data_IF_851336696017
#
_entry.id   IF_851336696017
#
_cell.length_a   1.000
_cell.length_b   1.000
_cell.length_c   1.000
_cell.angle_alpha   90.00
_cell.angle_beta   90.00
_cell.angle_gamma   90.00
#
_symmetry.space_group_name_H-M   'P 1'
#
loop_
_entity.id
_entity.type
_entity.pdbx_description
1 polymer ?
#
# COMPACT_ATOMS: atom_id res chain seq x y z
N UNK A 1 -0.18 43.42 -4.23
CA UNK A 1 1.04 41.92 -3.95
C UNK A 1 0.15 40.63 -3.58
N UNK A 2 0.23 39.71 -3.57
CA UNK A 2 -0.63 38.76 -2.86
C UNK A 2 0.03 38.13 -1.79
N UNK A 3 0.94 38.76 -1.38
CA UNK A 3 1.81 38.47 -0.62
C UNK A 3 2.68 36.76 -0.49
N UNK A 4 2.98 36.96 -1.84
CA UNK A 4 3.83 35.43 -2.40
C UNK A 4 5.02 36.12 -2.36
N UNK A 5 6.27 35.11 -1.83
CA UNK A 5 7.26 35.13 -2.18
C UNK A 5 8.64 34.01 -3.06
N UNK A 6 9.09 34.35 -3.45
CA UNK A 6 10.51 33.56 -3.99
C UNK A 6 11.83 34.12 -3.65
N UNK A 7 12.54 32.61 -3.70
CA UNK A 7 13.84 32.64 -3.33
C UNK A 7 14.44 33.35 -4.47
N UNK A 8 13.96 32.82 -5.79
CA UNK A 8 14.48 33.48 -6.85
C UNK A 8 13.39 33.32 -8.38
N UNK A 9 12.68 35.18 -8.68
CA UNK A 9 11.75 34.59 -9.57
C UNK A 9 12.13 34.74 -10.84
N UNK A 10 13.31 34.32 -10.82
CA UNK A 10 13.79 33.28 -12.45
C UNK A 10 13.28 31.98 -12.74
N UNK A 11 13.53 31.41 -11.48
CA UNK A 11 13.33 30.26 -11.32
C UNK A 11 11.54 30.05 -11.04
N UNK A 12 11.18 30.76 -11.39
CA UNK A 12 9.21 30.87 -11.45
C UNK A 12 8.86 30.55 -12.94
N UNK A 13 7.91 29.40 -13.34
CA UNK A 13 7.82 29.41 -15.06
C UNK A 13 6.27 29.88 -14.58
N UNK A 14 5.09 30.51 -15.96
CA UNK A 14 3.91 30.70 -15.72
C UNK A 14 3.65 30.69 -17.06
N UNK A 15 2.73 30.15 -17.89
CA UNK A 15 2.27 29.93 -19.06
C UNK A 15 2.07 31.78 -19.49
N UNK A 16 2.15 31.53 -20.66
CA UNK A 16 1.72 33.25 -21.44
C UNK A 16 0.22 33.99 -20.89
N UNK A 17 -0.57 32.85 -20.72
CA UNK A 17 -2.11 33.38 -20.02
C UNK A 17 -1.91 33.25 -18.69
N UNK A 18 -1.57 34.25 -17.29
CA UNK A 18 -1.26 33.21 -16.29
C UNK A 18 -2.34 34.33 -15.26
N UNK A 19 -3.61 33.72 -14.57
CA UNK A 19 -4.21 34.66 -13.61
C UNK A 19 -3.36 34.40 -11.92
N UNK A 20 -3.00 35.86 -11.61
CA UNK A 20 -2.21 35.65 -10.71
C UNK A 20 -3.25 36.00 -9.34
N UNK A 21 -4.63 36.37 -9.70
CA UNK A 21 -5.70 36.30 -8.72
C UNK A 21 -5.72 35.17 -7.83
N UNK A 22 -5.47 34.11 -8.63
CA UNK A 22 -5.47 32.66 -8.03
C UNK A 22 -4.53 32.09 -7.34
N UNK A 23 -3.05 32.79 -7.33
CA UNK A 23 -2.37 32.71 -6.30
C UNK A 23 -1.63 33.12 -5.07
N UNK A 24 -1.84 33.29 -3.75
CA UNK A 24 -2.16 34.06 -2.56
C UNK A 24 -1.07 33.04 -1.40
N UNK A 25 0.07 33.75 -0.87
CA UNK A 25 0.47 33.48 -0.09
C UNK A 25 0.95 32.47 -0.03
N UNK A 26 2.13 32.38 -1.27
CA UNK A 26 2.97 30.91 -1.99
C UNK A 26 4.20 31.63 -1.99
N UNK A 27 5.11 30.45 -1.10
CA UNK A 27 6.37 31.16 -1.17
C UNK A 27 7.04 29.81 -2.50
N UNK A 28 8.16 30.05 -3.08
CA UNK A 28 8.62 29.57 -4.22
C UNK A 28 10.18 29.47 -4.07
N UNK A 29 10.47 27.79 -4.05
CA UNK A 29 11.92 27.64 -3.92
C UNK A 29 12.10 26.83 -5.01
N UNK A 30 13.51 27.00 -5.34
CA UNK A 30 13.96 26.31 -6.47
C UNK A 30 13.23 26.49 -7.30
N UNK A 31 13.49 25.68 -8.55
CA UNK A 31 12.80 25.57 -10.06
C UNK A 31 11.27 25.12 -9.63
N UNK A 32 10.50 26.09 -9.99
CA UNK A 32 8.88 26.09 -9.88
C UNK A 32 8.11 26.20 -11.01
N UNK A 33 7.53 25.43 -11.46
CA UNK A 33 6.97 25.58 -12.88
C UNK A 33 5.23 25.41 -12.46
N UNK A 34 4.66 26.13 -12.57
CA UNK A 34 2.78 26.30 -12.71
C UNK A 34 2.08 26.16 -14.17
N UNK A 35 1.01 25.67 -14.03
CA UNK A 35 0.18 25.20 -15.45
C UNK A 35 -0.50 26.50 -15.08
N UNK A 36 -2.29 26.45 -15.74
CA UNK A 36 -2.95 27.46 -15.91
C UNK A 36 -4.17 26.82 -14.64
N UNK A 37 -4.68 27.75 -13.96
CA UNK A 37 -5.95 27.69 -13.38
C UNK A 37 -7.29 28.27 -13.75
N UNK A 38 -7.64 27.32 -14.43
CA UNK A 38 -9.09 27.75 -14.87
C UNK A 38 -10.43 26.53 -14.70
N UNK A 39 -10.15 26.00 -13.27
CA UNK A 39 -11.23 25.14 -13.08
C UNK A 39 -11.89 25.45 -11.63
N UNK A 40 -12.99 24.94 -11.70
CA UNK A 40 -14.02 25.47 -10.32
C UNK A 40 -14.20 23.63 -10.03
N UNK A 41 -14.18 23.94 -8.55
CA UNK A 41 -14.29 22.64 -7.85
C UNK A 41 -15.36 22.79 -6.69
N UNK A 42 -16.78 21.68 -6.98
CA UNK A 42 -17.88 21.92 -5.82
C UNK A 42 -17.03 20.64 -4.75
N UNK A 43 -17.26 21.32 -3.65
CA UNK A 43 -16.67 20.43 -2.62
C UNK A 43 -18.09 20.02 -1.76
N UNK A 44 -18.19 19.03 -0.84
CA UNK A 44 -19.13 18.57 0.21
C UNK A 44 -20.09 19.81 0.73
N UNK A 45 -21.38 19.70 0.25
CA UNK A 45 -22.13 20.84 0.94
C UNK A 45 -21.94 22.25 0.12
N UNK A 46 -21.72 22.12 -1.08
CA UNK A 46 -21.96 23.05 -2.09
C UNK A 46 -20.86 24.50 -2.08
N UNK A 47 -19.79 24.07 -1.33
CA UNK A 47 -18.95 25.49 -1.33
C UNK A 47 -17.91 25.10 -2.59
N UNK A 48 -18.03 26.33 -3.46
CA UNK A 48 -17.50 26.54 -4.66
C UNK A 48 -15.90 27.34 -4.34
N UNK A 49 -14.74 26.36 -4.96
CA UNK A 49 -13.35 26.92 -4.85
C UNK A 49 -13.01 26.78 -6.51
N UNK A 50 -11.89 28.29 -6.56
CA UNK A 50 -11.23 27.98 -8.04
C UNK A 50 -9.91 27.38 -7.97
N UNK A 51 -9.47 26.56 -8.96
CA UNK A 51 -7.84 25.97 -8.88
C UNK A 51 -7.23 27.07 -8.63
N UNK A 52 -5.73 26.90 -7.88
CA UNK A 52 -5.10 27.84 -7.71
C UNK A 52 -4.20 27.66 -6.32
N UNK A 53 -3.18 28.91 -6.11
CA UNK A 53 -2.43 28.11 -4.74
C UNK A 53 -3.18 28.65 -3.49
N UNK A 54 -2.67 28.64 -2.50
CA UNK A 54 -3.16 29.05 -1.31
C UNK A 54 -2.53 28.78 -0.61
N UNK A 55 -1.39 29.67 0.73
CA UNK A 55 -1.16 29.34 1.73
C UNK A 55 0.08 27.96 1.89
N UNK A 56 0.70 28.30 0.69
CA UNK A 56 1.40 26.67 -0.04
C UNK A 56 3.00 27.44 -0.08
N UNK A 57 3.68 26.61 0.66
CA UNK A 57 5.61 26.36 0.14
C UNK A 57 5.95 25.35 -1.17
N UNK A 58 6.07 25.87 -1.92
CA UNK A 58 6.69 24.50 -2.86
C UNK A 58 8.23 24.48 -3.27
N UNK A 59 9.09 23.70 -3.14
CA UNK A 59 10.04 23.06 -3.68
C UNK A 59 10.60 22.47 -4.79
N UNK A 60 10.98 22.70 -6.15
CA UNK A 60 11.53 22.14 -6.75
C UNK A 60 10.09 21.46 -7.82
N UNK A 61 9.05 21.71 -7.85
CA UNK A 61 7.24 21.27 -8.09
C UNK A 61 7.13 21.71 -9.72
N UNK A 62 6.80 20.96 -10.17
CA UNK A 62 6.39 20.96 -11.89
C UNK A 62 4.67 20.66 -11.68
N UNK A 63 3.91 22.05 -11.77
CA UNK A 63 2.80 21.80 -11.42
C UNK A 63 1.25 22.11 -12.68
N UNK A 64 0.62 20.96 -13.40
CA UNK A 64 -0.12 21.10 -14.33
C UNK A 64 -1.10 22.07 -14.45
N UNK A 65 -2.05 21.89 -15.35
CA UNK A 65 -3.22 22.87 -15.15
C UNK A 65 -4.17 22.53 -14.20
N UNK A 66 -4.84 23.64 -13.48
CA UNK A 66 -6.35 22.49 -12.86
C UNK A 66 -6.32 22.62 -11.41
N UNK A 67 -4.99 22.53 -11.18
CA UNK A 67 -4.14 21.87 -9.89
C UNK A 67 -5.12 22.72 -8.72
N UNK A 68 -5.67 22.65 -7.59
CA UNK A 68 -5.82 23.23 -6.11
C UNK A 68 -5.19 22.56 -4.89
N UNK A 69 -4.28 23.40 -4.66
CA UNK A 69 -3.36 23.25 -3.48
C UNK A 69 -3.49 24.29 -2.09
N UNK A 70 -4.00 24.03 -0.56
CA UNK A 70 -4.37 24.55 -0.07
C UNK A 70 -4.05 24.60 0.91
N UNK A 71 -3.56 25.48 1.80
CA UNK A 71 -3.18 24.81 3.54
C UNK A 71 -2.35 24.18 3.89
N UNK A 72 -1.23 24.01 3.47
CA UNK A 72 0.36 23.29 3.71
C UNK A 72 1.24 23.46 4.71
N UNK A 73 0.69 22.65 5.56
CA UNK A 73 1.59 23.56 6.99
C UNK A 73 3.14 23.56 6.68
N UNK A 74 3.88 22.82 6.23
CA UNK A 74 5.15 22.72 5.98
C UNK A 74 5.77 23.00 4.33
N UNK A 75 5.48 22.26 3.73
CA UNK A 75 5.76 22.26 1.62
C UNK A 75 5.59 21.16 1.14
N UNK A 76 5.53 21.44 0.16
CA UNK A 76 5.90 20.38 -1.07
C UNK A 76 7.15 20.10 -1.91
N UNK A 77 7.77 19.43 -1.65
CA UNK A 77 9.26 19.20 -2.50
C UNK A 77 9.26 17.59 -3.24
N UNK A 78 9.67 18.16 -4.26
CA UNK A 78 10.31 17.31 -5.38
C UNK A 78 9.27 16.57 -6.41
N UNK A 79 7.90 17.11 -6.82
CA UNK A 79 7.13 16.88 -7.20
C UNK A 79 6.58 17.31 -8.32
N UNK A 80 5.90 16.43 -9.29
CA UNK A 80 4.77 16.77 -10.54
C UNK A 80 3.54 16.15 -10.14
N UNK A 81 2.67 17.15 -10.22
CA UNK A 81 1.09 17.02 -9.84
C UNK A 81 0.59 17.34 -10.81
N UNK A 82 -0.31 16.96 -11.15
CA UNK A 82 -1.39 17.31 -12.22
C UNK A 82 -2.52 17.51 -12.19
N UNK A 83 -3.98 18.05 -12.53
CA UNK A 83 -5.14 18.29 -12.39
C UNK A 83 -5.38 17.26 -11.22
N UNK A 84 -5.15 18.07 -9.91
CA UNK A 84 -5.77 17.74 -8.43
C UNK A 84 -6.18 17.81 -7.31
N UNK A 85 -6.45 17.61 -6.20
CA UNK A 85 -7.07 18.72 -5.09
C UNK A 85 -6.33 18.22 -4.11
N UNK A 86 -5.75 19.56 -3.27
CA UNK A 86 -4.93 19.08 -2.20
C UNK A 86 -4.54 20.15 -1.21
N UNK A 87 -5.43 19.60 0.06
CA UNK A 87 -5.64 20.55 1.36
C UNK A 87 -5.49 20.33 2.40
N UNK A 88 -5.00 21.25 3.34
CA UNK A 88 -5.09 20.58 4.42
C UNK A 88 -3.95 19.16 4.98
N UNK A 89 -2.35 19.43 4.32
CA UNK A 89 -1.71 18.59 4.37
C UNK A 89 -0.31 18.92 5.76
N UNK A 90 0.37 18.34 6.30
CA UNK A 90 1.46 18.73 6.42
C UNK A 90 3.11 18.86 5.67
N UNK A 91 3.45 17.69 5.22
CA UNK A 91 3.98 17.47 4.10
C UNK A 91 4.48 16.97 3.23
N UNK A 92 4.52 16.93 2.04
CA UNK A 92 4.94 16.36 1.03
C UNK A 92 6.31 16.14 0.21
N UNK A 93 7.18 15.07 0.21
CA UNK A 93 8.02 15.24 -0.43
C UNK A 93 9.17 14.22 -0.96
N UNK A 94 9.37 14.06 -2.15
CA UNK A 94 10.62 12.97 -1.93
C UNK A 94 12.18 13.56 -1.63
N UNK A 95 12.50 12.66 -1.47
CA UNK A 95 14.08 12.80 -0.88
C UNK A 95 15.25 11.78 -1.39
N UNK A 96 16.39 12.40 -1.65
CA UNK A 96 16.96 11.57 -2.62
C UNK A 96 16.00 11.08 -3.75
N UNK A 97 16.87 9.72 -4.27
CA UNK A 97 16.54 8.97 -5.52
C UNK A 97 15.76 8.02 -4.79
N UNK A 98 14.28 8.04 -4.54
CA UNK A 98 13.46 6.76 -4.61
C UNK A 98 12.98 6.00 -5.59
N UNK A 99 12.82 4.67 -5.61
CA UNK A 99 12.01 3.97 -5.81
C UNK A 99 10.58 3.53 -5.40
N UNK A 100 9.90 4.41 -4.45
CA UNK A 100 8.41 4.82 -4.42
C UNK A 100 8.10 2.71 -3.83
N UNK A 101 8.87 2.15 -2.88
CA UNK A 101 8.80 1.05 -2.40
C UNK A 101 8.65 -0.22 -3.24
N UNK A 102 9.28 0.40 -4.69
CA UNK A 102 9.36 -0.94 -5.34
C UNK A 102 11.09 -1.75 -4.91
N UNK A 103 11.30 -2.76 -4.85
CA UNK A 103 12.37 -3.63 -4.46
C UNK A 103 12.53 -3.92 -3.08
N UNK A 104 11.68 -3.60 -2.51
CA UNK A 104 11.47 -3.81 -0.89
C UNK A 104 11.27 -5.30 -0.77
N UNK A 105 12.48 -5.81 0.20
CA UNK A 105 12.19 -7.30 0.01
C UNK A 105 11.05 -7.42 1.22
N UNK A 106 10.16 -8.40 1.63
CA UNK A 106 8.63 -8.59 2.27
C UNK A 106 9.45 -10.50 2.93
N UNK A 107 9.40 -10.08 4.16
CA UNK A 107 9.83 -11.87 4.34
C UNK A 107 8.86 -12.69 4.43
N UNK A 108 8.42 -13.23 3.34
CA UNK A 108 6.94 -13.91 3.46
C UNK A 108 7.29 -15.63 3.93
N UNK A 109 6.18 -16.08 4.47
CA UNK A 109 6.16 -16.99 4.95
C UNK A 109 7.28 -17.83 5.85
N UNK A 110 8.36 -16.93 6.31
CA UNK A 110 8.94 -17.17 7.99
C UNK A 110 8.78 -15.49 8.23
N UNK A 111 8.90 -15.18 9.25
CA UNK A 111 9.39 -14.04 10.00
C UNK A 111 10.75 -14.11 10.29
N UNK A 112 11.64 -15.01 10.39
CA UNK A 112 13.25 -15.04 10.86
C UNK A 112 13.93 -14.72 9.39
N UNK A 113 13.09 -14.40 8.04
CA UNK A 113 13.49 -14.39 6.84
C UNK A 113 13.88 -15.89 6.04
N UNK A 114 14.68 -15.64 5.33
CA UNK A 114 15.00 -17.05 4.28
C UNK A 114 13.98 -17.13 2.83
N UNK A 115 13.04 -16.13 2.77
CA UNK A 115 12.10 -16.46 1.64
C UNK A 115 11.26 -14.82 1.13
N UNK A 116 12.26 -14.23 1.16
CA UNK A 116 11.80 -12.95 1.20
C UNK A 116 11.69 -12.32 -0.86
N UNK A 117 10.26 -11.84 -0.65
CA UNK A 117 9.80 -11.70 -1.94
C UNK A 117 9.82 -10.25 -2.26
N UNK A 118 10.98 -9.61 -3.30
CA UNK A 118 10.68 -8.16 -3.92
C UNK A 118 9.19 -7.77 -4.29
N UNK A 119 8.65 -6.77 -3.68
CA UNK A 119 7.73 -5.94 -4.09
C UNK A 119 7.88 -5.46 -5.27
N UNK A 120 6.97 -4.96 -6.23
CA UNK A 120 7.18 -3.70 -7.38
C UNK A 120 5.52 -4.15 -7.61
N UNK A 121 5.50 -2.92 -8.66
CA UNK A 121 3.81 -2.32 -9.39
C UNK A 121 3.47 -3.46 -10.05
N UNK A 122 4.56 -4.25 -10.77
CA UNK A 122 3.51 -5.36 -11.72
C UNK A 122 3.58 -6.97 -10.66
N UNK A 123 3.66 -6.94 -9.73
CA UNK A 123 4.14 -8.35 -8.57
C UNK A 123 2.52 -8.76 -8.75
N UNK A 124 2.77 -10.44 -9.70
CA UNK A 124 1.60 -11.37 -9.44
C UNK A 124 1.80 -11.93 -8.26
N UNK A 125 0.66 -13.40 -7.81
CA UNK A 125 0.61 -14.13 -7.06
C UNK A 125 1.46 -15.38 -7.41
N UNK A 126 1.34 -15.54 -8.73
CA UNK A 126 2.12 -16.59 -9.37
C UNK A 126 3.49 -16.40 -9.53
N UNK A 127 4.02 -15.13 -9.39
CA UNK A 127 5.29 -14.61 -9.46
C UNK A 127 6.29 -14.94 -8.38
N UNK A 128 5.42 -14.17 -7.07
CA UNK A 128 5.68 -14.09 -5.75
C UNK A 128 5.96 -15.46 -5.41
N UNK A 129 4.94 -16.17 -5.12
CA UNK A 129 5.04 -17.88 -5.35
C UNK A 129 6.44 -18.85 -5.70
N UNK A 130 6.52 -18.19 -7.37
CA UNK A 130 8.03 -18.72 -7.68
C UNK A 130 9.39 -18.85 -7.15
N UNK A 131 9.13 -17.59 -6.31
CA UNK A 131 10.50 -16.81 -5.86
C UNK A 131 10.15 -17.18 -4.33
N UNK A 132 8.81 -17.16 -3.56
CA UNK A 132 9.49 -17.62 -2.54
C UNK A 132 9.28 -19.19 -2.43
N UNK A 133 8.91 -20.12 -3.20
CA UNK A 133 9.03 -21.57 -2.75
C UNK A 133 9.93 -22.00 -3.94
N UNK A 134 10.62 -21.77 -5.29
CA UNK A 134 11.87 -22.07 -5.76
C UNK A 134 12.75 -22.17 -5.61
N UNK A 135 13.46 -21.98 -4.10
CA UNK A 135 14.69 -21.75 -3.97
C UNK A 135 15.75 -23.10 -4.10
N UNK A 136 15.22 -23.99 -4.65
CA UNK A 136 15.93 -24.74 -4.98
C UNK A 136 16.36 -24.57 -6.50
N UNK A 137 15.60 -23.74 -6.75
CA UNK A 137 16.26 -22.94 -8.71
C UNK A 137 16.94 -21.63 -8.56
N UNK A 138 18.09 -21.61 -8.01
CA UNK A 138 18.75 -20.21 -7.52
C UNK A 138 18.81 -19.86 -9.05
N UNK A 139 19.66 -20.04 -9.44
CA UNK A 139 19.63 -19.74 -11.06
C UNK A 139 18.50 -18.82 -11.61
N UNK A 140 16.97 -19.70 -11.20
CA UNK A 140 15.77 -18.86 -11.97
C UNK A 140 15.13 -17.79 -10.87
N UNK A 141 15.85 -18.04 -9.72
CA UNK A 141 15.01 -16.96 -8.21
C UNK A 141 16.30 -15.10 -8.62
N UNK A 142 17.22 -15.55 -8.85
CA UNK A 142 18.10 -14.80 -9.22
C UNK A 142 18.12 -13.58 -10.54
N UNK A 143 17.67 -14.38 -12.16
CA UNK A 143 17.08 -13.76 -13.19
C UNK A 143 15.82 -13.02 -12.79
N UNK A 144 14.69 -13.79 -12.05
CA UNK A 144 13.54 -13.03 -11.48
C UNK A 144 13.97 -11.28 -10.74
N UNK A 145 14.95 -11.77 -9.70
CA UNK A 145 15.15 -10.79 -8.94
C UNK A 145 15.94 -9.96 -9.71
N UNK A 146 16.91 -9.86 -10.50
CA UNK A 146 17.85 -9.50 -11.32
C UNK A 146 16.42 -8.21 -12.37
N UNK A 147 15.37 -8.92 -12.92
CA UNK A 147 14.49 -8.53 -13.65
C UNK A 147 13.62 -7.58 -13.08
N UNK A 148 13.20 -7.45 -11.76
CA UNK A 148 12.70 -6.79 -10.90
C UNK A 148 13.70 -5.95 -10.45
N UNK A 149 14.84 -5.44 -9.74
CA UNK A 149 15.80 -4.42 -9.92
C UNK A 149 16.18 -3.69 -10.79
N UNK A 150 16.04 -4.40 -12.56
CA UNK A 150 16.31 -3.70 -13.73
C UNK A 150 15.02 -2.67 -13.61
N UNK A 151 13.69 -3.36 -13.40
CA UNK A 151 12.45 -2.47 -13.41
C UNK A 151 12.33 -1.13 -12.74
N UNK A 152 12.85 -1.37 -11.32
CA UNK A 152 12.64 -0.47 -9.93
C UNK A 152 14.15 0.87 -10.48
N UNK A 153 15.14 -0.04 -10.84
CA UNK A 153 16.22 1.50 -11.51
C UNK A 153 15.45 2.15 -12.70
N UNK A 154 14.75 1.38 -13.58
CA UNK A 154 13.72 2.40 -14.85
C UNK A 154 13.02 3.42 -13.98
N UNK A 155 12.32 2.77 -12.88
CA UNK A 155 11.14 3.58 -12.25
C UNK A 155 11.81 4.99 -10.86
N UNK A 156 12.88 4.39 -10.15
CA UNK A 156 13.30 5.25 -9.40
C UNK A 156 13.84 7.05 -9.85
N UNK A 157 13.03 7.43 -9.37
CA UNK A 157 13.43 9.35 -9.25
C UNK A 157 13.65 9.76 -8.31
N UNK A 158 14.36 10.91 -8.77
CA UNK A 158 14.56 12.24 -7.10
C UNK A 158 13.07 13.08 -7.66
N UNK A 159 11.96 12.78 -8.37
CA UNK A 159 10.85 13.57 -8.20
C UNK A 159 9.67 12.51 -8.14
N UNK A 160 9.04 12.42 -7.39
CA UNK A 160 7.69 12.04 -7.20
C UNK A 160 6.38 12.52 -8.46
N UNK A 161 5.26 11.58 -8.30
CA UNK A 161 4.25 11.88 -9.17
C UNK A 161 2.89 11.93 -8.31
N UNK A 162 2.01 12.56 -9.01
CA UNK A 162 0.55 12.89 -8.56
C UNK A 162 -0.08 13.10 -9.96
N UNK A 163 -0.88 11.75 -10.36
CA UNK A 163 -1.82 11.86 -11.48
C UNK A 163 -2.77 12.73 -11.38
N UNK A 164 -3.71 12.80 -12.30
CA UNK A 164 -5.13 13.56 -12.76
C UNK A 164 -5.84 12.82 -11.65
N UNK A 165 -6.90 13.66 -11.51
CA UNK A 165 -7.83 13.50 -10.62
C UNK A 165 -8.09 13.01 -8.97
N UNK A 166 -6.68 12.90 -8.78
CA UNK A 166 -6.50 12.97 -7.71
C UNK A 166 -7.01 13.58 -6.02
N UNK A 167 -7.66 13.60 -5.39
CA UNK A 167 -7.61 14.11 -3.77
C UNK A 167 -7.12 13.77 -2.97
N UNK A 168 -6.45 14.54 -2.17
CA UNK A 168 -5.42 14.51 -0.86
C UNK A 168 -5.52 15.41 -0.16
N UNK A 169 -6.43 14.98 1.54
CA UNK A 169 -7.08 16.02 2.42
C UNK A 169 -6.82 15.24 3.36
N UNK A 170 -6.65 16.33 4.12
CA UNK A 170 -6.22 16.76 5.43
C UNK A 170 -5.41 14.88 6.24
N UNK A 171 -4.46 15.23 5.21
CA UNK A 171 -3.13 14.16 5.66
C UNK A 171 -1.84 14.66 5.99
N UNK A 172 -1.24 13.78 6.91
CA UNK A 172 -0.03 14.10 7.33
C UNK A 172 1.30 13.83 6.62
N UNK A 173 1.86 12.93 7.13
CA UNK A 173 2.83 12.83 5.90
C UNK A 173 3.28 12.14 4.92
N UNK A 174 3.99 12.53 3.65
CA UNK A 174 4.07 11.95 2.52
C UNK A 174 5.12 11.85 1.89
N UNK A 175 5.73 10.90 2.12
CA UNK A 175 6.79 10.75 1.55
C UNK A 175 7.30 9.50 0.87
N UNK A 176 8.57 9.72 -0.64
CA UNK A 176 9.07 8.90 -1.27
C UNK A 176 7.89 8.07 -1.56
N UNK A 177 6.41 9.13 -2.34
CA UNK A 177 4.98 7.89 -2.45
C UNK A 177 4.98 8.36 -3.88
N UNK A 178 4.21 7.66 -5.19
CA UNK A 178 3.82 7.78 -6.24
C UNK A 178 2.71 7.54 -5.93
N UNK A 179 1.87 8.62 -6.92
CA UNK A 179 0.46 8.69 -7.11
C UNK A 179 -0.37 8.49 -8.05
N UNK A 180 -0.83 7.76 -8.27
CA UNK A 180 -1.61 6.95 -9.62
C UNK A 180 -3.03 7.84 -9.51
N UNK A 181 -3.09 8.13 -10.82
CA UNK A 181 -4.59 8.58 -11.16
C UNK A 181 -6.14 8.30 -10.06
N UNK A 182 -6.84 9.34 -10.26
CA UNK A 182 -8.03 9.31 -9.42
C UNK A 182 -7.97 9.05 -7.61
N UNK A 183 -6.64 9.01 -7.69
CA UNK A 183 -6.64 8.00 -5.97
C UNK A 183 -7.17 9.10 -5.01
N UNK A 184 -7.84 8.75 -3.77
CA UNK A 184 -8.15 9.42 -2.86
C UNK A 184 -7.73 8.94 -1.60
N UNK A 185 -7.16 10.02 -0.98
CA UNK A 185 -5.85 10.10 0.51
C UNK A 185 -6.62 10.63 1.28
N UNK A 186 -7.38 10.39 2.37
CA UNK A 186 -7.90 11.43 3.00
C UNK A 186 -7.70 10.98 4.88
N UNK A 187 -7.34 11.79 5.78
CA UNK A 187 -7.27 11.91 7.21
C UNK A 187 -6.01 10.82 7.36
N UNK A 188 -5.33 10.39 6.25
CA UNK A 188 -4.47 9.30 6.26
C UNK A 188 -3.14 9.98 7.91
N UNK A 189 -2.25 9.21 8.33
CA UNK A 189 -1.58 9.91 9.17
C UNK A 189 -0.37 9.93 8.62
N UNK A 190 -0.18 8.98 7.96
CA UNK A 190 1.29 8.79 6.98
C UNK A 190 1.65 7.84 6.53
N UNK A 191 2.39 8.04 5.06
CA UNK A 191 2.18 7.25 4.26
C UNK A 191 4.13 7.62 3.57
N UNK A 192 4.42 6.43 3.61
CA UNK A 192 6.18 6.71 3.50
C UNK A 192 6.33 5.37 2.66
N UNK A 193 7.82 5.90 1.52
CA UNK A 193 8.12 4.66 0.50
C UNK A 193 7.53 3.83 -0.05
N UNK A 194 6.67 4.52 -1.12
CA UNK A 194 5.33 3.68 -1.59
C UNK A 194 4.78 4.11 -3.06
N UNK A 195 4.39 2.93 -3.43
CA UNK A 195 2.95 3.09 -4.75
C UNK A 195 1.87 3.34 -4.65
N UNK A 196 1.29 4.24 -4.89
CA UNK A 196 -0.32 3.83 -4.77
C UNK A 196 -1.14 3.80 -6.81
N UNK A 197 -0.75 2.58 -6.88
CA UNK A 197 -0.96 2.16 -8.50
C UNK A 197 -3.10 2.19 -8.69
N UNK A 198 -3.00 3.32 -8.48
CA UNK A 198 -4.54 3.79 -8.89
C UNK A 198 -4.75 4.50 -10.24
N UNK A 199 -6.07 3.85 -10.51
CA UNK A 199 -6.49 4.17 -11.96
C UNK A 199 -8.13 4.38 -11.77
N UNK A 200 -8.69 5.16 -13.32
CA UNK A 200 -10.17 5.95 -12.94
C UNK A 200 -11.03 4.56 -12.85
N UNK A 201 -10.56 3.14 -13.76
CA UNK A 201 -11.52 2.54 -14.01
C UNK A 201 -11.77 1.50 -12.53
N UNK A 202 -10.41 1.39 -11.38
CA UNK A 202 -10.31 1.07 -10.28
C UNK A 202 -9.85 1.80 -9.17
N UNK A 203 -10.46 3.34 -8.88
CA UNK A 203 -9.56 3.95 -7.99
C UNK A 203 -8.81 3.11 -6.56
N UNK A 204 -8.17 3.81 -5.99
CA UNK A 204 -7.72 3.65 -4.80
C UNK A 204 -8.04 4.78 -3.83
N UNK A 205 -8.64 3.87 -2.50
CA UNK A 205 -9.29 4.71 -1.65
C UNK A 205 -7.83 4.42 -0.43
N UNK A 206 -6.96 5.61 0.41
CA UNK A 206 -6.72 5.54 1.54
C UNK A 206 -7.44 6.40 2.96
N UNK A 207 -7.48 5.98 3.65
CA UNK A 207 -8.56 6.91 4.41
C UNK A 207 -7.82 7.04 6.03
N UNK A 208 -8.80 7.15 6.95
CA UNK A 208 -9.03 7.85 8.10
C UNK A 208 -7.61 6.74 8.90
N UNK A 209 -6.70 7.70 9.69
CA UNK A 209 -5.68 7.28 10.62
C UNK A 209 -4.34 6.09 10.37
N UNK A 210 -4.88 5.89 8.67
CA UNK A 210 -3.83 4.77 7.92
C UNK A 210 -2.24 5.56 7.84
N UNK A 211 -1.46 4.63 8.28
CA UNK A 211 -0.11 4.63 8.11
C UNK A 211 0.40 2.91 7.15
N UNK A 212 0.89 3.83 6.71
CA UNK A 212 1.59 2.77 5.50
C UNK A 212 3.21 3.06 5.05
N UNK A 213 4.29 2.05 5.29
CA UNK A 213 5.84 2.17 4.78
C UNK A 213 6.05 0.87 4.22
N UNK A 214 6.92 1.31 3.09
CA UNK A 214 7.50 0.52 2.18
C UNK A 214 6.46 -0.72 1.19
N UNK A 215 5.33 -0.06 0.64
CA UNK A 215 4.40 -0.96 0.08
C UNK A 215 4.11 -0.52 -1.51
N UNK A 216 3.43 -1.11 -2.19
CA UNK A 216 2.77 -1.23 -3.21
C UNK A 216 1.19 -1.51 -2.98
N UNK A 217 0.19 -0.84 -3.05
CA UNK A 217 -1.33 -0.67 -3.46
C UNK A 217 -1.32 -0.88 -4.83
N UNK A 218 -1.53 -1.78 -5.07
CA UNK A 218 -2.60 -1.97 -6.72
C UNK A 218 -4.34 -1.38 -6.92
N UNK A 219 -4.69 -0.88 -8.14
CA UNK A 219 -5.66 -0.43 -8.27
C UNK A 219 -7.01 -1.00 -7.65
N UNK A 220 -7.79 -0.36 -7.15
CA UNK A 220 -9.51 -0.80 -6.79
C UNK A 220 -9.03 -1.17 -4.57
N UNK A 221 -7.95 -1.20 -4.21
CA UNK A 221 -7.61 -1.09 -2.59
C UNK A 221 -8.05 -0.23 -2.19
N UNK A 222 -8.81 -0.87 -1.02
CA UNK A 222 -9.27 0.29 -0.07
C UNK A 222 -8.62 -0.28 1.33
N UNK A 223 -7.93 1.36 1.82
CA UNK A 223 -7.06 0.83 2.94
C UNK A 223 -7.52 2.11 3.97
N UNK A 224 -8.34 1.69 5.23
CA UNK A 224 -8.53 2.89 6.11
C UNK A 224 -8.66 2.63 7.34
N UNK A 225 -9.75 2.63 8.02
CA UNK A 225 -10.07 3.04 10.09
C UNK A 225 -8.75 2.72 10.79
N UNK A 226 -8.05 3.54 10.64
CA UNK A 226 -6.61 3.41 11.45
C UNK A 226 -5.73 1.83 11.21
N UNK A 227 -5.85 1.42 9.78
CA UNK A 227 -4.97 0.30 9.49
C UNK A 227 -3.61 0.45 9.59
N UNK A 228 -3.17 -0.37 9.79
CA UNK A 228 -1.09 -0.35 9.82
C UNK A 228 -0.58 -1.06 8.88
N UNK A 229 0.08 -0.81 7.54
CA UNK A 229 0.79 -1.84 7.16
C UNK A 229 2.19 -1.21 6.88
N UNK A 230 3.30 -2.26 6.55
CA UNK A 230 4.31 -2.07 6.94
C UNK A 230 4.89 -3.04 5.84
N UNK A 231 5.78 -3.24 4.54
CA UNK A 231 6.42 -4.11 4.34
C UNK A 231 5.50 -4.53 3.50
N UNK A 232 4.24 -4.32 2.66
CA UNK A 232 3.50 -5.05 2.28
C UNK A 232 3.36 -4.53 0.82
N UNK A 233 2.87 -5.92 0.21
CA UNK A 233 2.00 -5.92 -1.50
C UNK A 233 0.56 -5.86 -1.14
N UNK A 234 -0.23 -4.84 -1.57
CA UNK A 234 -1.59 -5.17 -1.61
C UNK A 234 -2.27 -5.06 -3.09
N UNK A 235 -2.78 -6.09 -3.12
CA UNK A 235 -3.26 -6.79 -4.25
C UNK A 235 -4.82 -5.74 -5.11
N UNK A 236 -5.17 -6.23 -5.94
CA UNK A 236 -6.28 -5.48 -6.71
C UNK A 236 -7.33 -5.59 -6.11
N UNK A 237 -8.57 -4.70 -5.73
CA UNK A 237 -9.50 -4.77 -5.21
C UNK A 237 -9.33 -5.09 -3.37
N UNK A 238 -8.53 -5.51 -2.91
CA UNK A 238 -8.12 -5.73 -1.49
C UNK A 238 -8.98 -4.47 -0.46
N UNK A 239 -9.39 -5.10 0.46
CA UNK A 239 -9.67 -4.11 1.69
C UNK A 239 -9.25 -4.73 3.04
N UNK A 240 -8.16 -3.48 3.40
CA UNK A 240 -7.64 -3.60 4.82
C UNK A 240 -8.41 -2.29 5.67
N UNK A 241 -8.95 -2.78 6.80
CA UNK A 241 -9.76 -1.99 7.26
C UNK A 241 -10.13 -2.44 9.04
N UNK A 242 -10.65 -1.54 9.39
CA UNK A 242 -11.07 -1.40 11.17
C UNK A 242 -10.09 -1.96 12.08
N UNK A 243 -8.66 -1.22 11.85
CA UNK A 243 -7.28 -1.19 12.64
C UNK A 243 -6.89 -2.58 12.22
N UNK A 244 -6.99 -3.46 11.18
CA UNK A 244 -6.44 -4.41 10.80
C UNK A 244 -4.48 -4.16 10.68
N UNK A 245 -3.45 -4.97 11.31
CA UNK A 245 -2.41 -4.51 11.24
C UNK A 245 -1.61 -5.88 10.32
N UNK A 246 -0.77 -5.23 9.21
CA UNK A 246 0.08 -6.49 8.62
C UNK A 246 1.43 -5.57 8.77
N UNK A 247 2.45 -6.96 8.39
CA UNK A 247 3.59 -6.55 8.60
C UNK A 247 4.36 -7.83 7.50
N UNK A 248 5.27 -7.43 6.40
CA UNK A 248 6.12 -8.68 5.68
C UNK A 248 4.97 -9.18 4.89
N UNK A 249 3.95 -8.88 4.70
CA UNK A 249 2.65 -9.26 3.87
C UNK A 249 2.48 -9.69 2.54
N UNK A 250 2.06 -10.30 1.82
CA UNK A 250 1.55 -9.75 0.10
C UNK A 250 0.14 -10.58 0.36
N UNK A 251 -0.81 -9.65 0.35
CA UNK A 251 -1.99 -9.73 -0.20
C UNK A 251 -2.75 -9.43 -1.28
N UNK A 252 -2.85 -10.91 -1.62
CA UNK A 252 -3.16 -10.67 -3.43
C UNK A 252 -4.93 -10.62 -3.78
N UNK A 253 -4.96 -10.14 -4.61
CA UNK A 253 -6.82 -9.69 -5.32
C UNK A 253 -7.76 -10.40 -4.51
N UNK A 254 -8.63 -9.10 -4.47
CA UNK A 254 -10.17 -9.24 -3.63
C UNK A 254 -9.59 -10.60 -1.86
N UNK A 255 -8.33 -10.06 -1.15
CA UNK A 255 -8.59 -10.31 -0.26
C UNK A 255 -9.57 -9.43 0.44
N UNK A 256 -9.60 -9.62 1.79
CA UNK A 256 -10.60 -8.94 2.74
C UNK A 256 -9.91 -9.19 4.08
N UNK A 257 -9.35 -8.32 5.04
CA UNK A 257 -9.23 -8.11 6.53
C UNK A 257 -9.23 -7.15 7.08
N UNK A 258 -9.63 -7.22 8.33
CA UNK A 258 -10.66 -6.26 8.90
C UNK A 258 -10.18 -7.15 10.83
N UNK A 259 -9.65 -5.84 11.58
CA UNK A 259 -9.62 -6.25 12.86
C UNK A 259 -8.83 -7.14 13.38
N UNK A 260 -7.91 -7.97 12.62
CA UNK A 260 -7.07 -8.81 12.84
C UNK A 260 -5.50 -8.14 12.81
N UNK A 261 -4.64 -9.28 13.15
CA UNK A 261 -3.32 -9.21 12.66
C UNK A 261 -2.48 -10.15 11.75
N UNK A 262 -2.03 -9.78 10.83
CA UNK A 262 -1.36 -10.98 9.83
C UNK A 262 1.02 -10.31 9.66
N UNK A 263 1.58 -11.34 9.79
CA UNK A 263 2.81 -11.23 9.93
C UNK A 263 3.21 -12.56 8.90
N UNK A 264 4.06 -12.03 8.18
CA UNK A 264 4.60 -12.84 7.14
C UNK A 264 4.11 -14.01 6.50
N UNK A 265 2.59 -13.65 5.60
CA UNK A 265 1.70 -14.21 4.93
C UNK A 265 1.87 -14.11 3.90
N UNK A 266 1.94 -15.06 3.14
CA UNK A 266 1.06 -15.53 1.78
C UNK A 266 -0.48 -15.31 1.21
N UNK A 267 -1.11 -14.18 1.28
CA UNK A 267 -2.74 -14.14 0.93
C UNK A 267 -2.61 -14.27 -0.52
N UNK A 268 -2.97 -15.48 -1.23
CA UNK A 268 -3.51 -15.78 -2.17
C UNK A 268 -5.20 -14.97 -2.56
N UNK A 269 -5.81 -14.90 -3.68
CA UNK A 269 -6.64 -14.41 -3.72
C UNK A 269 -7.70 -14.59 -3.14
N UNK A 270 -8.63 -13.96 -3.04
CA UNK A 270 -9.64 -14.23 -2.09
C UNK A 270 -9.77 -14.44 -0.36
N UNK A 271 -8.71 -14.46 0.16
CA UNK A 271 -8.19 -14.78 1.46
C UNK A 271 -9.11 -13.72 2.63
N UNK A 272 -9.55 -13.98 3.54
CA UNK A 272 -11.01 -13.15 3.83
C UNK A 272 -10.44 -13.54 5.63
N UNK A 273 -10.24 -12.60 6.24
CA UNK A 273 -10.17 -12.58 7.73
C UNK A 273 -10.68 -11.35 8.38
N UNK A 274 -12.00 -11.14 8.87
CA UNK A 274 -12.90 -10.14 9.63
C UNK A 274 -12.83 -9.90 11.01
N UNK A 275 -12.46 -11.00 11.53
CA UNK A 275 -13.02 -10.68 12.83
C UNK A 275 -11.65 -10.52 13.71
N UNK A 276 -12.21 -9.68 15.30
CA UNK A 276 -11.15 -9.18 16.23
C UNK A 276 -10.65 -10.60 16.70
N UNK A 277 -9.25 -10.63 17.08
CA UNK A 277 -8.23 -11.55 17.51
C UNK A 277 -8.12 -13.04 16.55
N UNK A 278 -7.76 -12.44 15.61
CA UNK A 278 -7.43 -13.77 14.51
C UNK A 278 -6.29 -12.99 14.40
N UNK A 279 -5.07 -14.07 14.57
CA UNK A 279 -3.83 -14.07 14.52
C UNK A 279 -3.33 -14.97 13.06
N UNK A 280 -2.71 -14.56 12.01
CA UNK A 280 -2.25 -14.75 10.73
C UNK A 280 -0.81 -14.78 10.80
N UNK A 281 0.34 -16.33 11.07
CA UNK A 281 1.34 -15.95 10.88
C UNK A 281 2.12 -17.17 9.98
N UNK A 282 3.25 -16.47 9.21
CA UNK A 282 3.49 -17.36 8.44
C UNK A 282 2.84 -18.51 7.51
N UNK A 283 1.62 -18.27 7.16
CA UNK A 283 1.17 -18.94 6.57
C UNK A 283 0.72 -18.63 4.81
N UNK A 284 0.10 -19.93 4.17
CA UNK A 284 0.14 -19.60 2.75
C UNK A 284 -1.25 -19.92 2.56
N UNK A 285 -1.96 -19.50 1.86
CA UNK A 285 -3.29 -18.94 1.92
C UNK A 285 -3.97 -18.39 0.53
N UNK A 286 -5.14 -19.35 0.16
CA UNK A 286 -6.01 -18.59 -0.83
C UNK A 286 -7.61 -19.26 -1.10
N UNK A 287 -8.20 -18.18 -1.15
CA UNK A 287 -9.83 -18.47 -0.80
C UNK A 287 -10.14 -18.87 0.39
N UNK A 288 -9.29 -18.85 1.62
CA UNK A 288 -9.75 -18.86 3.19
C UNK A 288 -10.89 -18.01 3.30
N UNK A 289 -11.58 -18.50 4.14
CA UNK A 289 -12.32 -17.80 5.53
C UNK A 289 -11.85 -18.25 6.64
N UNK A 290 -11.42 -17.19 7.43
CA UNK A 290 -10.52 -17.65 8.58
C UNK A 290 -11.72 -16.94 9.47
N UNK A 291 -12.24 -18.07 10.33
CA UNK A 291 -13.53 -17.66 11.61
C UNK A 291 -12.82 -16.59 12.69
N UNK A 292 -13.16 -16.01 13.50
CA UNK A 292 -13.32 -15.58 14.70
C UNK A 292 -12.46 -16.38 15.43
N UNK A 293 -10.91 -15.46 15.90
CA UNK A 293 -10.10 -15.96 16.83
C UNK A 293 -9.11 -17.06 16.26
N UNK A 294 -9.40 -17.23 14.97
CA UNK A 294 -8.72 -18.05 14.12
C UNK A 294 -6.38 -17.81 14.56
N UNK A 295 -6.32 -18.38 15.40
CA UNK A 295 -4.82 -18.52 15.54
C UNK A 295 -4.31 -19.76 15.09
N UNK A 296 -2.49 -19.04 14.52
CA UNK A 296 -2.21 -19.72 13.79
C UNK A 296 -0.45 -19.02 14.72
N UNK A 297 0.01 -20.05 14.43
CA UNK A 297 1.23 -20.52 15.53
C UNK A 297 2.16 -20.68 14.71
N UNK A 298 3.79 -20.42 14.60
CA UNK A 298 5.03 -20.77 14.09
C UNK A 298 5.99 -21.03 15.92
N UNK A 299 5.15 -21.75 17.04
CA UNK A 299 5.44 -22.53 18.11
C UNK A 299 7.29 -22.62 18.34
N UNK A 300 7.53 -23.18 16.84
CA UNK A 300 8.83 -24.00 16.76
C UNK A 300 10.02 -22.79 16.48
N UNK A 301 9.59 -21.63 16.30
CA UNK A 301 10.61 -20.41 16.38
C UNK A 301 11.68 -20.48 17.74
N UNK A 302 11.08 -21.74 19.16
CA UNK A 302 11.91 -21.75 20.23
C UNK A 302 12.86 -23.08 20.22
N UNK A 303 12.23 -23.67 19.31
CA UNK A 303 12.83 -24.98 19.13
C UNK A 303 13.28 -25.67 17.59
N UNK A 304 13.50 -24.60 16.96
CA UNK A 304 14.58 -24.68 15.69
C UNK A 304 13.97 -23.59 14.30
N UNK A 305 14.26 -24.17 13.21
CA UNK A 305 13.78 -24.05 11.91
C UNK A 305 12.23 -23.76 11.82
N UNK A 306 11.79 -22.18 11.57
CA UNK A 306 9.99 -21.77 11.39
C UNK A 306 9.98 -22.71 10.04
N UNK A 307 8.99 -23.62 9.60
CA UNK A 307 7.73 -23.57 8.43
C UNK A 307 7.40 -22.91 8.37
N UNK A 308 6.80 -22.84 7.33
CA UNK A 308 5.62 -22.31 6.65
C UNK A 308 4.50 -23.66 6.89
N UNK A 309 2.66 -22.91 7.03
CA UNK A 309 1.84 -23.35 7.47
C UNK A 309 1.34 -23.14 5.84
N UNK A 310 0.39 -24.37 5.12
CA UNK A 310 -0.31 -23.90 3.95
C UNK A 310 -1.68 -24.78 4.63
N UNK A 311 -2.54 -23.98 3.87
CA UNK A 311 -4.23 -24.16 3.99
C UNK A 311 -4.27 -24.24 2.49
N UNK A 312 -4.81 -24.91 1.89
CA UNK A 312 -5.22 -24.95 1.03
C UNK A 312 -6.38 -24.41 0.05
N UNK A 313 -6.82 -23.84 -1.10
CA UNK A 313 -7.46 -23.05 -1.38
C UNK A 313 -9.23 -23.86 -0.90
N UNK A 314 -9.92 -22.92 -0.79
CA UNK A 314 -11.16 -23.08 -0.03
C UNK A 314 -11.21 -23.79 1.09
N UNK A 315 -10.44 -23.48 1.55
CA UNK A 315 -10.74 -24.08 3.57
C UNK A 315 -11.35 -22.87 4.25
N UNK A 316 -11.63 -23.43 5.42
CA UNK A 316 -12.39 -22.79 6.32
C UNK A 316 -12.03 -22.72 7.61
N UNK A 317 -11.89 -22.05 8.70
CA UNK A 317 -11.17 -22.18 10.07
C UNK A 317 -12.57 -22.13 10.64
N UNK A 318 -13.11 -22.55 11.67
CA UNK A 318 -14.21 -22.20 12.63
C UNK A 318 -13.70 -20.78 13.78
N UNK A 319 -14.77 -20.68 14.72
CA UNK A 319 -14.48 -19.71 15.41
C UNK A 319 -13.17 -20.59 16.63
N UNK A 320 -11.87 -20.11 17.10
CA UNK A 320 -11.38 -20.22 18.43
C UNK A 320 -10.62 -21.37 17.45
N UNK A 321 -10.26 -21.45 16.32
CA UNK A 321 -9.58 -22.61 15.95
C UNK A 321 -8.05 -22.19 16.08
N UNK A 322 -7.13 -23.24 16.09
CA UNK A 322 -6.13 -23.31 16.22
C UNK A 322 -4.89 -23.88 15.26
N UNK A 323 -4.26 -23.69 14.99
CA UNK A 323 -3.06 -24.55 14.05
C UNK A 323 -1.95 -24.23 14.27
N UNK A 324 -0.98 -25.00 14.34
CA UNK A 324 0.63 -25.37 14.84
C UNK A 324 1.06 -25.77 13.44
N UNK A 325 2.12 -24.48 13.26
CA UNK A 325 2.84 -25.06 11.55
C UNK A 325 4.21 -25.40 12.41
N UNK A 326 5.05 -26.42 11.47
CA UNK A 326 4.12 -26.61 9.98
C UNK A 326 2.94 -27.50 9.56
N UNK A 327 1.68 -27.28 8.89
CA UNK A 327 0.51 -28.14 8.77
C UNK A 327 -0.06 -27.85 7.39
N UNK A 328 -0.48 -28.79 6.55
CA UNK A 328 -1.06 -28.16 5.64
C UNK A 328 -2.61 -29.00 5.10
N UNK A 329 -2.96 -27.98 4.96
CA UNK A 329 -4.73 -28.12 5.10
C UNK A 329 -4.79 -28.29 3.77
N UNK A 330 -5.54 -29.71 3.16
CA UNK A 330 -6.15 -30.01 1.88
C UNK A 330 -7.20 -29.32 1.60
N UNK A 331 -7.44 -28.79 0.62
CA UNK A 331 -8.91 -28.24 -0.37
C UNK A 331 -9.48 -28.41 0.15
N UNK A 332 -10.44 -26.69 0.38
CA UNK A 332 -11.62 -26.87 1.04
C UNK A 332 -11.88 -27.73 2.25
N UNK A 333 -11.29 -27.68 3.59
CA UNK A 333 -11.86 -28.57 4.38
C UNK A 333 -11.92 -27.47 5.14
N UNK A 334 -12.57 -27.96 6.23
CA UNK A 334 -13.08 -27.19 7.57
C UNK A 334 -12.40 -27.54 8.89
N UNK A 335 -11.44 -26.73 9.15
CA UNK A 335 -10.83 -27.01 10.64
C UNK A 335 -11.47 -26.16 11.82
N UNK A 336 -11.69 -27.83 12.88
CA UNK A 336 -12.72 -27.47 14.16
C UNK A 336 -11.55 -27.40 14.89
N UNK A 337 -11.39 -26.79 16.40
CA UNK A 337 -10.61 -26.90 17.59
C UNK A 337 -9.31 -26.27 17.42
N UNK A 338 -8.37 -27.01 18.68
CA UNK A 338 -7.52 -26.47 18.12
C UNK A 338 -6.22 -27.57 17.74
N UNK A 339 -5.42 -27.31 16.64
CA UNK A 339 -4.39 -28.55 16.89
C UNK A 339 -3.42 -28.32 16.75
N UNK A 340 -2.83 -29.15 18.05
CA UNK A 340 -1.06 -28.94 18.64
C UNK A 340 0.14 -29.81 17.60
N UNK A 341 -0.79 -30.40 17.16
CA UNK A 341 0.12 -31.46 16.21
C UNK A 341 0.27 -30.74 14.54
N UNK A 342 1.33 -31.43 14.14
CA UNK A 342 1.76 -30.71 12.81
C UNK A 342 0.82 -31.76 11.66
N UNK A 343 -0.16 -31.30 11.59
CA UNK A 343 -1.33 -31.95 10.29
C UNK A 343 -0.92 -31.73 8.96
N UNK A 344 -1.32 -32.95 8.30
CA UNK A 344 -0.91 -32.73 6.70
C UNK A 344 -1.71 -33.87 6.57
N UNK A 345 -2.86 -32.80 5.90
CA UNK A 345 -4.22 -33.31 5.24
C UNK A 345 -4.59 -32.87 3.63
N UNK A 346 -2.92 -33.08 3.13
CA UNK A 346 -2.99 -32.38 1.47
C UNK A 346 -3.37 -33.26 0.64
N UNK A 347 -3.21 -34.46 1.14
CA UNK A 347 -4.11 -36.00 0.25
C UNK A 347 -5.80 -36.12 0.40
N UNK A 348 -6.32 -35.16 1.33
CA UNK A 348 -7.84 -35.67 1.66
C UNK A 348 -8.70 -34.21 1.20
N UNK A 349 -8.87 -33.79 0.38
CA UNK A 349 -9.47 -32.48 0.37
C UNK A 349 -11.17 -32.54 0.72
N UNK A 350 -11.80 -32.02 0.91
CA UNK A 350 -13.10 -31.86 1.05
C UNK A 350 -13.52 -32.36 3.21
N UNK A 351 -12.29 -32.25 3.32
CA UNK A 351 -12.47 -32.97 4.67
C UNK A 351 -12.40 -32.19 5.80
N UNK A 352 -13.03 -32.70 7.30
CA UNK A 352 -13.04 -31.98 8.70
C UNK A 352 -12.21 -32.64 9.33
N UNK A 353 -11.64 -31.55 9.98
CA UNK A 353 -10.12 -31.61 10.82
C UNK A 353 -10.67 -31.33 11.98
N UNK A 354 -10.75 -32.27 13.44
CA UNK A 354 -11.70 -32.32 14.04
C UNK A 354 -10.43 -32.47 15.53
N UNK A 355 -10.49 -31.86 16.25
CA UNK A 355 -9.51 -32.54 18.02
C UNK A 355 -10.76 -32.69 18.80
N UNK A 356 -10.71 -34.09 18.92
CA UNK A 356 -11.75 -34.88 20.10
C UNK A 356 -10.70 -34.29 21.15
#
# INVERSE_FOLDING_TARGET
SQACRADDWNQVWVPEVFDIEYVNHVRFSGVVKLGAFRKIFTLPGGLVKHSGLRHVTLHNCTLGDNVLIENVQNYIANYRIDDCFIQNINVMLVEGKATFGNNVEVSVLNETGGREVPIYDGLSASLAYIIALYRHRPALIERLRDMITAYTEGIASTEGTVGDKVKIVNTGTIRNVKIGDYATIENSARLENGSVNSKKEAPVFIGDSVIAQDFIVSSGAKIADAAKIIRCFIGQACQVTHNFSAHDSLLFSNCAFENGEACAIFAGPFTVSMHKSSLLIAGMYSFLNAGSGSNQSNHMYKLGPIHQGIVERGSKTTSDSYILWPARIGAFSLVMGRHHHHSDTSDIPFSYLIEK
#
